data_IF_921605471176
#
_entry.id   IF_921605471176
#
_cell.length_a   1.000
_cell.length_b   1.000
_cell.length_c   1.000
_cell.angle_alpha   90.00
_cell.angle_beta   90.00
_cell.angle_gamma   90.00
#
_symmetry.space_group_name_H-M   'P 1'
#
loop_
_entity.id
_entity.type
_entity.pdbx_description
1 polymer ?
#
# COMPACT_ATOMS: atom_id res chain seq x y z
N UNK A 1 -20.01 40.52 -0.70
CA UNK A 1 -20.80 39.25 -1.49
C UNK A 1 -19.99 38.05 -1.01
N UNK A 2 -20.40 37.23 -0.10
CA UNK A 2 -19.74 35.93 0.25
C UNK A 2 -20.12 35.14 -0.80
N UNK A 3 -19.46 34.48 -1.76
CA UNK A 3 -19.08 33.25 -2.66
C UNK A 3 -18.28 32.66 -1.77
N UNK A 4 -19.18 31.86 -1.24
CA UNK A 4 -19.07 30.22 -0.33
C UNK A 4 -18.08 29.51 -1.64
N UNK A 5 -17.35 29.16 -1.25
CA UNK A 5 -16.91 27.84 -2.53
C UNK A 5 -17.89 26.90 -2.63
N UNK A 6 -18.51 26.81 -3.43
CA UNK A 6 -19.85 26.19 -3.68
C UNK A 6 -19.88 24.42 -4.28
N UNK A 7 -18.82 24.18 -3.48
CA UNK A 7 -18.34 22.63 -3.23
C UNK A 7 -19.27 21.81 -3.29
N UNK A 8 -20.50 22.11 -2.56
CA UNK A 8 -21.45 21.37 -2.10
C UNK A 8 -22.70 20.96 -2.67
N UNK A 9 -22.61 21.84 -4.56
CA UNK A 9 -24.17 21.45 -4.76
C UNK A 9 -23.69 19.86 -5.95
N UNK A 10 -22.68 20.14 -6.57
CA UNK A 10 -22.57 18.98 -7.76
C UNK A 10 -22.37 17.46 -7.33
N UNK A 11 -22.07 17.32 -6.16
CA UNK A 11 -20.81 15.73 -5.55
C UNK A 11 -22.45 15.34 -4.62
N UNK A 12 -23.42 14.42 -5.62
CA UNK A 12 -24.61 13.79 -4.87
C UNK A 12 -24.39 12.25 -5.76
N UNK A 13 -24.22 11.38 -5.37
CA UNK A 13 -24.14 10.14 -6.28
C UNK A 13 -23.63 9.52 -5.17
N UNK A 14 -23.86 9.05 -3.78
CA UNK A 14 -22.84 8.16 -3.25
C UNK A 14 -22.93 6.83 -3.68
N UNK A 15 -21.71 6.32 -4.19
CA UNK A 15 -22.25 4.54 -4.37
C UNK A 15 -21.53 4.32 -3.15
N UNK A 16 -22.40 3.89 -2.01
CA UNK A 16 -22.60 3.33 -0.61
C UNK A 16 -21.47 1.94 -1.28
N UNK A 17 -20.21 1.29 -1.14
CA UNK A 17 -20.04 0.25 -0.58
C UNK A 17 -20.78 -1.28 -0.53
N UNK A 18 -21.20 -1.39 -1.43
CA UNK A 18 -22.42 -2.57 -1.32
C UNK A 18 -21.53 -3.96 -1.50
N UNK A 19 -21.16 -4.45 -0.50
CA UNK A 19 -20.58 -6.15 0.07
C UNK A 19 -21.01 -6.30 1.42
N UNK A 20 -21.34 -7.13 1.11
CA UNK A 20 -21.70 -7.87 2.63
C UNK A 20 -20.37 -9.18 2.54
N UNK A 21 -19.44 -8.53 2.84
CA UNK A 21 -18.09 -9.14 2.81
C UNK A 21 -17.61 -9.97 4.20
N UNK A 22 -17.46 -11.30 4.17
CA UNK A 22 -17.02 -11.70 5.63
C UNK A 22 -15.44 -10.99 6.02
N UNK A 23 -15.67 -10.76 6.98
CA UNK A 23 -14.18 -10.27 7.38
C UNK A 23 -13.10 -11.12 7.40
N UNK A 24 -11.97 -10.45 7.25
CA UNK A 24 -10.37 -10.95 6.75
C UNK A 24 -10.46 -12.25 7.76
N UNK A 25 -10.36 -13.34 7.53
CA UNK A 25 -9.95 -15.04 8.33
C UNK A 25 -8.84 -14.82 8.52
N UNK A 26 -7.76 -13.58 8.55
CA UNK A 26 -6.37 -13.82 8.56
C UNK A 26 -6.12 -13.09 10.09
N UNK A 27 -5.61 -14.28 11.11
CA UNK A 27 -5.57 -13.97 12.65
C UNK A 27 -4.77 -12.46 12.42
N UNK A 28 -5.10 -12.05 13.96
CA UNK A 28 -4.51 -10.26 14.09
C UNK A 28 -2.65 -10.64 14.02
N UNK A 29 -2.50 -10.07 13.61
CA UNK A 29 -0.90 -9.38 13.50
C UNK A 29 0.10 -10.94 12.95
N UNK A 30 -0.30 -11.11 11.99
CA UNK A 30 -0.07 -12.78 11.10
C UNK A 30 1.49 -12.00 10.68
N UNK A 31 2.49 -12.49 11.39
CA UNK A 31 3.71 -12.66 10.44
C UNK A 31 4.13 -13.49 9.51
N UNK A 32 5.16 -12.89 8.03
CA UNK A 32 4.37 -13.35 7.14
C UNK A 32 6.23 -13.80 6.78
N UNK A 33 6.30 -14.61 5.72
CA UNK A 33 8.17 -15.15 5.09
C UNK A 33 8.04 -14.25 3.61
N UNK A 34 8.72 -13.05 3.31
CA UNK A 34 8.89 -13.20 1.84
C UNK A 34 9.53 -13.97 1.17
N UNK A 35 8.84 -14.48 0.21
CA UNK A 35 9.53 -15.46 -0.92
C UNK A 35 10.07 -14.74 -1.74
N UNK A 36 11.29 -14.83 -2.58
CA UNK A 36 11.88 -14.40 -3.79
C UNK A 36 12.19 -15.35 -4.93
N UNK A 37 11.43 -15.62 -5.86
CA UNK A 37 12.50 -16.24 -7.09
C UNK A 37 13.78 -16.11 -7.98
N UNK A 38 14.80 -16.77 -8.33
CA UNK A 38 16.08 -16.64 -8.72
C UNK A 38 16.11 -17.14 -10.25
N UNK A 39 16.36 -16.82 -10.97
CA UNK A 39 16.89 -17.48 -12.52
C UNK A 39 18.58 -17.79 -12.26
N UNK A 40 18.73 -18.91 -12.51
CA UNK A 40 20.07 -19.51 -12.37
C UNK A 40 20.48 -19.95 -13.58
N UNK A 41 21.52 -19.42 -14.78
CA UNK A 41 21.47 -19.80 -16.41
C UNK A 41 22.49 -20.92 -16.34
N UNK A 42 23.55 -21.34 -15.20
CA UNK A 42 24.69 -22.28 -14.89
C UNK A 42 23.77 -23.64 -14.16
N UNK A 43 23.14 -23.38 -13.79
CA UNK A 43 22.81 -24.69 -12.85
C UNK A 43 21.93 -25.22 -13.74
N UNK A 44 22.39 -26.73 -14.00
CA UNK A 44 21.43 -27.77 -15.51
C UNK A 44 21.99 -27.38 -16.45
N UNK A 45 21.55 -28.00 -17.40
CA UNK A 45 21.81 -27.68 -18.83
C UNK A 45 20.97 -26.71 -20.01
N UNK A 46 19.63 -26.14 -19.33
CA UNK A 46 19.22 -25.41 -19.86
C UNK A 46 18.68 -23.99 -18.57
N UNK A 47 19.60 -24.03 -17.87
CA UNK A 47 19.33 -23.19 -16.25
C UNK A 47 18.60 -24.04 -15.34
N UNK A 48 18.14 -23.11 -13.76
CA UNK A 48 17.36 -23.65 -13.14
C UNK A 48 16.78 -22.28 -12.09
N UNK A 49 15.25 -22.56 -11.52
CA UNK A 49 14.99 -21.27 -10.70
C UNK A 49 14.74 -21.97 -9.38
N UNK A 50 15.39 -21.06 -8.62
CA UNK A 50 15.02 -21.29 -7.14
C UNK A 50 14.65 -20.25 -6.32
N UNK A 51 13.79 -20.52 -5.22
CA UNK A 51 13.18 -19.97 -4.62
C UNK A 51 13.80 -19.71 -2.72
N UNK A 52 14.27 -18.09 -2.80
CA UNK A 52 14.50 -17.87 -1.53
C UNK A 52 13.67 -17.78 -0.66
N UNK A 53 13.89 -17.51 0.54
CA UNK A 53 13.36 -16.81 2.03
C UNK A 53 14.26 -15.19 1.83
N UNK A 54 13.44 -14.44 1.59
CA UNK A 54 14.58 -12.91 1.27
C UNK A 54 15.44 -12.49 2.66
N UNK A 55 14.79 -13.00 4.09
CA UNK A 55 15.80 -12.82 5.59
C UNK A 55 16.62 -13.60 5.42
N UNK A 56 16.73 -14.62 4.50
CA UNK A 56 18.25 -15.83 4.39
C UNK A 56 19.25 -14.83 3.83
N UNK A 57 20.29 -14.58 4.29
CA UNK A 57 21.64 -14.49 3.40
C UNK A 57 21.97 -14.96 2.75
N UNK A 58 21.52 -15.92 1.65
CA UNK A 58 21.29 -16.82 0.93
C UNK A 58 21.60 -15.63 -0.54
N UNK A 59 22.48 -16.07 -1.12
CA UNK A 59 22.98 -15.35 -2.50
C UNK A 59 23.25 -16.40 -3.50
N UNK A 60 22.12 -17.11 -3.95
CA UNK A 60 22.33 -18.43 -5.00
C UNK A 60 22.98 -18.22 -6.43
N UNK A 61 23.95 -16.87 -6.71
CA UNK A 61 23.98 -16.20 -8.24
C UNK A 61 22.71 -16.20 -8.82
N UNK A 62 22.82 -15.76 -9.89
CA UNK A 62 22.09 -15.40 -11.08
C UNK A 62 21.46 -13.94 -10.92
N UNK A 63 20.23 -14.10 -11.37
CA UNK A 63 19.47 -12.73 -11.53
C UNK A 63 18.37 -13.19 -10.95
N UNK A 64 17.98 -12.61 -9.85
CA UNK A 64 16.60 -12.15 -8.92
C UNK A 64 15.16 -11.68 -9.65
N UNK A 65 14.77 -12.41 -10.21
CA UNK A 65 13.64 -12.58 -10.14
C UNK A 65 12.17 -11.75 -9.79
N UNK A 66 12.57 -11.02 -8.63
CA UNK A 66 11.61 -10.81 -7.14
C UNK A 66 10.86 -11.61 -6.60
N UNK A 67 10.28 -10.72 -5.95
CA UNK A 67 9.16 -11.07 -4.82
C UNK A 67 8.09 -11.68 -5.73
N UNK A 68 7.74 -13.26 -5.15
CA UNK A 68 6.81 -14.00 -5.72
C UNK A 68 5.63 -14.58 -4.66
N UNK A 69 5.65 -14.08 -3.35
CA UNK A 69 4.40 -14.73 -2.08
C UNK A 69 5.15 -14.18 -0.92
N UNK A 70 3.94 -14.07 -0.20
CA UNK A 70 3.93 -13.84 1.35
C UNK A 70 3.54 -15.34 1.86
N UNK A 71 4.35 -16.01 2.47
CA UNK A 71 4.02 -17.04 3.19
C UNK A 71 3.80 -17.00 4.66
N UNK A 72 2.84 -17.47 5.40
CA UNK A 72 2.96 -17.48 6.64
C UNK A 72 4.14 -18.22 6.87
N UNK A 73 4.39 -17.38 8.03
CA UNK A 73 5.86 -17.41 9.58
C UNK A 73 5.64 -18.72 10.34
N UNK A 74 4.42 -18.66 10.60
CA UNK A 74 4.34 -19.81 11.76
C UNK A 74 3.44 -20.95 11.62
N UNK A 75 4.12 -22.22 12.16
CA UNK A 75 3.04 -22.89 11.58
C UNK A 75 1.43 -22.82 12.66
N UNK A 76 0.73 -23.86 11.68
CA UNK A 76 -0.75 -23.96 12.48
C UNK A 76 -1.60 -24.80 11.65
N UNK A 77 -2.52 -25.50 12.51
CA UNK A 77 -3.45 -26.43 11.81
C UNK A 77 -4.04 -26.51 9.83
N UNK A 78 -4.48 -25.00 9.84
CA UNK A 78 -4.90 -24.58 8.78
C UNK A 78 -3.97 -24.28 7.78
N UNK A 79 -2.19 -24.49 8.15
CA UNK A 79 -1.52 -24.58 7.09
C UNK A 79 -0.82 -25.38 6.87
N UNK A 80 0.57 -25.95 5.99
CA UNK A 80 1.48 -26.70 6.32
C UNK A 80 2.63 -25.98 5.07
N UNK A 81 3.70 -27.18 5.69
CA UNK A 81 4.74 -26.34 5.39
C UNK A 81 5.25 -26.33 3.70
N UNK A 82 6.01 -25.47 3.26
CA UNK A 82 6.60 -25.34 1.95
C UNK A 82 7.88 -25.46 2.21
N UNK A 83 8.58 -26.82 1.37
CA UNK A 83 9.71 -27.12 1.73
C UNK A 83 10.21 -27.01 -0.07
N UNK A 84 11.46 -25.74 0.53
CA UNK A 84 13.01 -25.92 -1.26
C UNK A 84 13.37 -27.64 -1.37
N UNK A 85 13.46 -27.79 -2.37
CA UNK A 85 13.35 -29.40 -2.54
C UNK A 85 14.97 -29.16 -3.70
N UNK A 86 15.61 -29.87 -3.47
CA UNK A 86 17.09 -30.37 -4.50
C UNK A 86 16.96 -31.49 -5.16
N UNK A 87 17.61 -31.30 -6.28
CA UNK A 87 18.04 -32.77 -6.98
C UNK A 87 19.39 -32.52 -7.59
N UNK A 88 20.26 -33.04 -6.81
CA UNK A 88 21.80 -33.03 -7.18
C UNK A 88 22.24 -33.60 -8.53
N UNK A 89 21.56 -34.79 -8.87
CA UNK A 89 21.98 -35.18 -10.41
C UNK A 89 21.46 -34.52 -11.52
N UNK A 90 20.40 -33.73 -11.20
CA UNK A 90 19.68 -32.74 -12.38
C UNK A 90 19.86 -31.15 -12.14
N UNK A 91 21.01 -31.14 -11.10
CA UNK A 91 20.57 -29.56 -10.41
C UNK A 91 19.73 -28.49 -10.62
N UNK A 92 18.70 -29.45 -10.53
CA UNK A 92 17.26 -28.71 -10.08
C UNK A 92 16.50 -28.50 -8.56
N UNK A 93 15.47 -27.24 -8.41
CA UNK A 93 15.18 -26.77 -7.50
C UNK A 93 13.79 -26.99 -7.49
N UNK A 94 12.90 -27.70 -6.77
CA UNK A 94 11.32 -27.00 -6.33
C UNK A 94 10.55 -26.77 -5.73
N UNK A 95 9.77 -26.36 -5.59
CA UNK A 95 9.14 -26.29 -3.95
C UNK A 95 7.67 -27.33 -3.89
N UNK A 96 7.56 -27.93 -2.49
CA UNK A 96 7.06 -28.53 -2.38
C UNK A 96 6.24 -28.57 -0.78
N UNK A 97 5.38 -29.37 -1.15
CA UNK A 97 4.51 -29.72 0.83
C UNK A 97 4.62 -30.72 1.28
N UNK A 98 5.79 -31.60 0.30
CA UNK A 98 5.88 -32.98 0.84
C UNK A 98 7.32 -33.05 0.84
N UNK A 99 8.04 -33.06 2.09
CA UNK A 99 9.26 -33.11 2.06
C UNK A 99 10.10 -34.36 1.64
N UNK A 100 10.99 -34.02 0.77
CA UNK A 100 11.55 -35.07 -0.26
C UNK A 100 10.82 -35.65 -1.66
N UNK A 101 9.94 -34.90 -2.17
CA UNK A 101 8.55 -35.36 -2.90
C UNK A 101 10.17 -35.69 -4.59
N UNK A 102 9.61 -36.86 -5.02
CA UNK A 102 10.35 -37.56 -6.27
C UNK A 102 11.72 -37.83 -5.86
N UNK A 103 12.21 -38.00 -4.22
CA UNK A 103 13.70 -38.70 -4.43
C UNK A 103 14.58 -37.18 -4.36
N UNK A 104 13.83 -35.70 -4.26
CA UNK A 104 14.22 -34.38 -3.95
C UNK A 104 15.28 -34.69 -2.62
N UNK A 105 16.13 -33.99 -2.19
CA UNK A 105 16.82 -33.60 -0.53
C UNK A 105 15.86 -32.17 -0.69
N UNK A 106 15.56 -32.82 0.35
CA UNK A 106 14.95 -31.26 1.56
C UNK A 106 16.37 -30.41 2.55
N UNK A 107 16.42 -29.01 1.32
CA UNK A 107 16.75 -27.91 2.03
C UNK A 107 16.31 -27.28 3.01
N UNK A 108 15.04 -27.31 3.58
CA UNK A 108 14.48 -26.29 4.64
C UNK A 108 13.12 -26.10 4.05
N UNK A 109 12.45 -25.25 4.80
CA UNK A 109 11.34 -24.95 5.14
C UNK A 109 11.53 -23.39 4.58
N UNK A 110 10.57 -22.77 3.33
CA UNK A 110 10.48 -21.85 3.13
C UNK A 110 9.43 -20.88 4.40
N UNK A 111 8.47 -21.52 4.29
CA UNK A 111 7.84 -20.54 4.96
C UNK A 111 6.38 -21.88 4.94
N UNK A 112 5.02 -21.02 5.32
CA UNK A 112 3.89 -22.18 5.14
C UNK A 112 2.66 -21.60 4.33
N UNK A 113 1.96 -22.39 4.01
CA UNK A 113 0.35 -22.12 2.60
C UNK A 113 0.05 -22.24 3.41
N UNK A 114 -0.94 -21.67 3.19
CA UNK A 114 -2.66 -21.60 4.05
C UNK A 114 -3.27 -23.11 3.02
N UNK A 115 -4.18 -23.38 4.06
CA UNK A 115 -4.86 -25.02 3.84
C UNK A 115 -5.85 -24.77 2.79
N UNK A 116 -6.88 -23.55 3.11
CA UNK A 116 -7.93 -23.41 2.18
C UNK A 116 -7.60 -21.56 1.61
N UNK A 117 -8.60 -21.61 0.88
CA UNK A 117 -8.01 -20.48 0.39
C UNK A 117 -9.39 -19.09 0.98
N UNK A 118 -9.02 -17.75 0.92
CA UNK A 118 -9.26 -16.86 2.12
C UNK A 118 -9.22 -15.73 1.31
N UNK A 119 -9.52 -14.27 2.03
CA UNK A 119 -9.61 -13.15 1.56
C UNK A 119 -8.19 -12.85 1.26
N UNK A 120 -7.43 -12.63 0.05
CA UNK A 120 -6.39 -11.93 0.14
C UNK A 120 -5.28 -12.98 -0.34
N UNK A 121 -5.72 -14.11 -0.64
CA UNK A 121 -4.93 -15.55 -0.79
C UNK A 121 -5.17 -15.88 -2.18
N UNK A 122 -4.52 -15.65 -3.14
CA UNK A 122 -4.03 -16.61 -4.34
C UNK A 122 -3.63 -18.18 -4.02
N UNK A 123 -3.75 -19.32 -5.17
CA UNK A 123 -3.58 -20.30 -5.43
C UNK A 123 -1.81 -20.54 -5.43
N UNK A 124 -0.60 -21.10 -4.92
CA UNK A 124 0.62 -21.00 -4.81
C UNK A 124 1.10 -22.39 -6.10
N UNK A 125 1.07 -22.35 -7.09
CA UNK A 125 1.52 -23.04 -8.56
C UNK A 125 3.26 -23.14 -8.50
N UNK A 126 3.14 -24.74 -8.64
CA UNK A 126 4.62 -24.85 -9.04
C UNK A 126 4.38 -25.25 -10.89
N UNK A 127 5.32 -24.74 -11.64
CA UNK A 127 5.33 -25.29 -13.22
C UNK A 127 6.56 -26.13 -13.38
N UNK A 128 6.50 -27.15 -14.89
CA UNK A 128 7.53 -28.10 -14.84
C UNK A 128 7.83 -28.02 -16.28
N UNK A 129 8.71 -28.21 -16.39
CA UNK A 129 9.02 -28.01 -18.21
C UNK A 129 9.93 -29.51 -18.28
N UNK A 130 8.83 -29.83 -19.31
CA UNK A 130 9.09 -31.22 -19.93
C UNK A 130 10.00 -31.69 -21.03
N UNK A 131 10.79 -30.40 -21.31
CA UNK A 131 12.44 -31.23 -22.21
C UNK A 131 13.25 -31.19 -21.36
N UNK A 132 13.44 -30.19 -20.27
CA UNK A 132 14.76 -30.60 -19.52
C UNK A 132 14.38 -30.96 -17.94
N UNK A 133 13.32 -31.25 -17.56
CA UNK A 133 12.75 -31.26 -15.94
C UNK A 133 12.99 -29.67 -15.22
N UNK A 134 13.38 -29.35 -15.62
CA UNK A 134 13.45 -27.49 -14.58
C UNK A 134 11.91 -27.48 -13.97
N UNK A 135 11.97 -27.04 -12.51
CA UNK A 135 10.61 -26.92 -12.05
C UNK A 135 10.72 -24.96 -11.65
N UNK A 136 9.74 -24.43 -11.32
CA UNK A 136 9.42 -23.17 -10.77
C UNK A 136 8.28 -22.90 -10.25
N UNK A 137 8.48 -22.24 -8.90
CA UNK A 137 7.09 -21.24 -8.14
C UNK A 137 6.26 -20.47 -8.91
N UNK A 138 5.62 -20.40 -9.67
CA UNK A 138 4.80 -19.79 -10.23
C UNK A 138 4.49 -17.85 -9.42
N UNK A 139 4.33 -17.00 -10.20
CA UNK A 139 3.75 -15.57 -9.54
C UNK A 139 2.49 -16.01 -9.53
N UNK A 140 1.28 -15.04 -9.00
CA UNK A 140 0.10 -15.29 -8.96
C UNK A 140 -0.25 -15.18 -10.96
N UNK A 141 -1.30 -16.15 -11.04
CA UNK A 141 -1.47 -15.96 -12.97
C UNK A 141 -0.31 -16.38 -13.86
N UNK A 142 0.92 -16.37 -13.27
CA UNK A 142 1.95 -16.50 -14.73
C UNK A 142 1.74 -17.97 -14.88
N UNK A 143 2.04 -17.70 -16.35
CA UNK A 143 2.32 -19.49 -17.48
C UNK A 143 3.24 -19.25 -18.48
N UNK A 144 4.38 -19.76 -17.58
CA UNK A 144 5.57 -19.26 -18.39
C UNK A 144 6.22 -20.34 -19.33
N UNK A 145 6.38 -19.69 -20.61
CA UNK A 145 6.74 -20.26 -21.88
C UNK A 145 7.38 -21.70 -21.78
N UNK A 146 6.80 -22.73 -21.92
CA UNK A 146 7.65 -24.20 -22.18
C UNK A 146 7.65 -24.54 -21.06
N UNK A 147 6.83 -24.29 -19.92
CA UNK A 147 5.66 -24.56 -18.50
C UNK A 147 5.06 -24.95 -18.23
N UNK A 148 4.77 -26.69 -18.21
CA UNK A 148 3.40 -26.95 -17.52
C UNK A 148 2.94 -26.75 -16.42
N UNK A 149 1.74 -25.71 -15.66
CA UNK A 149 1.80 -25.74 -14.46
C UNK A 149 0.97 -27.17 -13.95
N UNK A 150 1.56 -27.22 -12.58
CA UNK A 150 1.37 -28.74 -11.74
C UNK A 150 -0.20 -28.35 -10.94
N UNK A 151 -0.57 -29.22 -9.66
CA UNK A 151 -1.04 -28.90 -8.92
C UNK A 151 -0.83 -27.63 -7.42
N UNK A 152 -1.64 -27.64 -6.75
CA UNK A 152 -1.43 -26.32 -5.82
C UNK A 152 -0.92 -26.67 -5.13
N UNK A 153 0.22 -25.79 -4.50
CA UNK A 153 1.14 -25.56 -3.46
C UNK A 153 0.56 -25.04 -1.80
N UNK A 154 -0.57 -24.94 -1.76
CA UNK A 154 -1.83 -24.01 -0.99
C UNK A 154 -2.24 -22.50 -1.66
N UNK A 155 -2.36 -21.54 -0.59
CA UNK A 155 -2.35 -20.64 -0.51
C UNK A 155 -1.87 -19.57 -0.15
N UNK A 156 -1.25 -18.73 -0.58
CA UNK A 156 -0.38 -17.24 -0.02
C UNK A 156 -0.69 -15.69 -0.77
N UNK A 157 -0.51 -15.23 0.25
CA UNK A 157 -0.45 -13.74 -0.48
C UNK A 157 -0.14 -13.63 -1.82
N UNK A 158 -0.08 -13.20 -2.68
CA UNK A 158 0.59 -12.76 -3.79
C UNK A 158 1.24 -11.77 -3.68
N UNK A 159 2.06 -11.82 -4.60
CA UNK A 159 3.41 -10.51 -4.48
C UNK A 159 3.77 -10.20 -6.30
N UNK A 160 4.33 -9.03 -6.76
CA UNK A 160 4.10 -8.79 -7.88
C UNK A 160 5.61 -8.75 -8.93
N UNK A 161 7.01 -9.44 -8.38
CA UNK A 161 7.35 -9.47 -8.85
C UNK A 161 8.85 -8.38 -8.70
N UNK A 162 8.84 -7.28 -7.38
CA UNK A 162 10.15 -6.20 -7.34
C UNK A 162 10.98 -7.20 -6.58
N UNK A 163 12.07 -6.04 -6.61
CA UNK A 163 13.43 -6.37 -5.61
C UNK A 163 13.17 -5.49 -4.41
N UNK A 164 12.83 -5.48 -3.36
CA UNK A 164 12.37 -4.96 -2.53
C UNK A 164 13.71 -4.18 -2.12
N UNK A 165 14.93 -3.69 -2.41
CA UNK A 165 15.97 -3.43 -2.38
C UNK A 165 15.38 -0.93 -1.87
N UNK A 166 15.48 -1.67 -0.38
CA UNK A 166 15.09 -0.24 0.20
C UNK A 166 15.22 0.76 -0.40
N UNK A 167 14.28 1.87 -1.28
CA UNK A 167 14.69 3.18 -1.81
C UNK A 167 14.96 3.22 -3.17
N UNK A 168 14.80 2.21 -3.70
CA UNK A 168 14.95 2.16 -5.12
C UNK A 168 13.77 0.91 -5.54
N UNK A 169 13.35 -0.04 -5.34
CA UNK A 169 12.39 -1.00 -5.78
C UNK A 169 11.88 -0.63 -6.83
N UNK A 170 12.25 -1.09 -7.62
CA UNK A 170 11.14 -0.85 -9.08
C UNK A 170 9.67 -0.50 -8.73
N UNK A 171 9.07 0.18 -8.84
CA UNK A 171 7.35 0.40 -8.79
C UNK A 171 6.78 -0.44 -10.13
N UNK A 172 7.11 -1.86 -10.43
CA UNK A 172 6.56 -2.38 -11.73
C UNK A 172 4.84 -2.72 -12.18
N UNK A 173 4.19 -2.95 -10.93
CA UNK A 173 2.91 -3.21 -11.17
C UNK A 173 1.82 -1.58 -10.65
N UNK A 174 2.15 -0.90 -11.72
CA UNK A 174 1.81 0.57 -11.44
C UNK A 174 0.55 0.21 -12.13
N UNK A 175 -1.17 0.81 -11.72
CA UNK A 175 -2.11 1.15 -11.95
C UNK A 175 -2.61 2.12 -12.62
N UNK A 176 -2.83 3.04 -13.59
CA UNK A 176 -3.21 4.25 -14.13
C UNK A 176 -4.66 4.43 -14.69
N UNK A 177 -5.16 5.74 -13.97
CA UNK A 177 -6.33 6.40 -14.11
C UNK A 177 -6.04 8.13 -14.36
N UNK A 178 -7.07 8.27 -15.58
CA UNK A 178 -6.60 9.93 -15.94
C UNK A 178 -7.84 10.00 -16.20
N UNK A 179 -7.87 11.19 -15.90
CA UNK A 179 -9.46 12.09 -17.04
C UNK A 179 -8.93 13.45 -18.11
N UNK A 180 -7.60 13.23 -17.79
CA UNK A 180 -7.37 14.28 -19.49
C UNK A 180 -6.29 15.59 -17.97
N UNK A 181 -6.83 15.78 -17.11
CA UNK A 181 -5.57 16.92 -16.09
C UNK A 181 -5.32 16.22 -15.25
N UNK A 182 -5.89 15.34 -14.41
CA UNK A 182 -5.31 14.42 -13.63
C UNK A 182 -5.08 13.61 -13.72
N UNK A 183 -3.84 12.65 -13.68
CA UNK A 183 -2.98 11.34 -14.02
C UNK A 183 -2.86 10.44 -12.51
N UNK A 184 -3.19 9.57 -11.97
CA UNK A 184 -2.79 8.50 -11.15
C UNK A 184 -2.50 7.46 -11.61
N UNK A 185 -0.93 7.15 -10.43
CA UNK A 185 -0.33 6.00 -10.35
C UNK A 185 -0.69 5.31 -9.10
N UNK A 186 -1.42 4.12 -9.13
CA UNK A 186 -1.41 2.94 -8.18
C UNK A 186 -0.28 2.00 -7.77
N UNK A 187 0.58 1.58 -6.60
CA UNK A 187 0.80 0.65 -7.04
C UNK A 187 0.43 -0.66 -6.15
N UNK A 188 0.19 -1.78 -6.91
CA UNK A 188 -0.31 -3.09 -6.68
C UNK A 188 0.49 -3.63 -5.45
N UNK A 189 2.01 -3.45 -5.73
CA UNK A 189 2.69 -3.85 -4.93
C UNK A 189 2.35 -3.43 -3.12
N UNK A 190 2.40 -2.17 -3.04
CA UNK A 190 1.96 -1.21 -2.02
C UNK A 190 0.76 -1.35 -1.33
N UNK A 191 -0.07 -2.65 -1.38
CA UNK A 191 -1.30 -2.15 -1.36
C UNK A 191 -2.32 -1.78 -1.98
N UNK A 192 -1.97 -1.05 -3.27
CA UNK A 192 -2.53 -0.33 -4.06
C UNK A 192 -2.66 0.92 -3.93
N UNK A 193 -1.66 1.30 -3.05
CA UNK A 193 -1.98 2.76 -2.47
C UNK A 193 -1.52 4.27 -3.85
N UNK A 194 -2.00 5.35 -4.22
CA UNK A 194 -1.65 6.57 -4.86
C UNK A 194 -0.03 6.34 -4.75
N UNK A 195 0.48 6.38 -5.83
CA UNK A 195 2.00 6.41 -5.77
C UNK A 195 1.92 7.74 -6.19
N UNK A 196 1.61 8.05 -6.93
CA UNK A 196 2.12 9.48 -8.07
C UNK A 196 0.80 10.01 -8.54
N UNK A 197 0.69 11.46 -8.22
CA UNK A 197 -0.71 12.69 -8.71
C UNK A 197 0.31 13.15 -9.40
N UNK A 198 -0.20 13.26 -10.57
CA UNK A 198 0.27 14.04 -11.58
C UNK A 198 -0.87 15.71 -12.00
N UNK A 199 -0.75 16.41 -12.17
CA UNK A 199 -1.49 17.64 -12.79
C UNK A 199 -0.88 19.00 -12.79
N UNK A 200 -1.06 19.36 -13.93
CA UNK A 200 -0.49 20.52 -14.52
C UNK A 200 1.02 19.86 -14.83
N UNK A 201 1.99 19.00 -15.50
CA UNK A 201 2.62 18.54 -16.05
C UNK A 201 3.90 18.49 -14.42
N UNK A 202 3.52 18.21 -13.44
CA UNK A 202 3.78 18.08 -12.02
C UNK A 202 3.53 16.82 -11.04
N UNK A 203 4.17 16.56 -10.61
CA UNK A 203 3.79 15.30 -9.47
C UNK A 203 4.33 16.13 -8.41
N UNK A 204 2.81 15.74 -7.55
CA UNK A 204 3.02 16.26 -6.10
C UNK A 204 3.12 15.26 -4.89
N UNK A 205 2.77 13.86 -5.18
CA UNK A 205 3.66 12.69 -4.12
C UNK A 205 5.15 12.54 -3.98
N UNK A 206 5.52 12.77 -2.65
CA UNK A 206 7.10 12.23 -2.89
C UNK A 206 7.01 10.71 -2.61
N UNK A 207 8.07 10.09 -2.88
CA UNK A 207 8.08 8.91 -3.00
C UNK A 207 9.14 7.89 -2.38
N UNK A 208 9.82 8.70 -1.69
CA UNK A 208 10.87 7.76 -0.32
C UNK A 208 10.79 6.34 0.49
N UNK A 209 9.64 6.49 0.76
CA UNK A 209 9.62 4.89 1.11
C UNK A 209 8.05 4.86 1.53
N UNK A 210 7.56 3.42 1.90
CA UNK A 210 6.70 3.00 1.77
C UNK A 210 5.21 3.81 2.82
N UNK A 211 5.82 4.61 3.81
CA UNK A 211 5.27 5.25 4.70
C UNK A 211 5.03 6.93 3.96
N UNK A 212 4.87 7.06 2.84
CA UNK A 212 5.24 8.63 2.12
C UNK A 212 3.96 8.52 1.08
N UNK A 213 3.65 7.51 0.59
CA UNK A 213 2.11 7.47 -0.79
C UNK A 213 1.09 8.41 0.35
N UNK A 214 -0.03 9.06 -0.96
CA UNK A 214 -0.78 9.33 -0.40
C UNK A 214 -1.99 7.89 -0.01
N UNK A 215 -1.92 7.77 1.19
CA UNK A 215 -2.48 6.18 2.12
C UNK A 215 -3.31 6.52 3.40
N UNK A 216 -3.99 5.76 3.67
CA UNK A 216 -4.81 5.40 5.50
C UNK A 216 -4.13 4.87 5.99
N UNK A 217 -3.83 5.28 7.28
CA UNK A 217 -3.33 4.83 8.31
C UNK A 217 -4.07 4.78 9.58
N UNK A 218 -3.47 3.61 10.75
CA UNK A 218 -4.29 3.80 12.14
C UNK A 218 -3.63 3.44 13.59
N UNK A 219 -4.08 4.01 14.10
CA UNK A 219 -2.59 4.25 15.57
C UNK A 219 -3.37 4.14 16.46
N UNK A 220 -3.50 3.85 17.79
CA UNK A 220 -4.04 3.75 19.18
C UNK A 220 -3.30 4.67 19.85
N UNK A 221 -4.53 5.39 20.57
CA UNK A 221 -3.58 6.88 21.57
C UNK A 221 -2.88 5.93 22.78
N UNK A 222 -1.93 6.60 22.85
CA UNK A 222 -0.53 6.65 23.67
C UNK A 222 0.24 5.82 23.35
N UNK A 223 0.32 5.26 22.20
CA UNK A 223 1.20 4.46 21.35
C UNK A 223 1.90 5.24 20.23
N UNK A 224 3.27 4.73 19.96
CA UNK A 224 3.97 5.56 18.86
C UNK A 224 3.74 4.61 17.60
N UNK A 225 3.94 5.48 16.00
CA UNK A 225 3.72 4.67 15.04
C UNK A 225 4.09 3.11 15.17
N UNK A 226 5.22 3.30 15.60
CA UNK A 226 6.19 1.75 16.12
C UNK A 226 5.38 0.85 17.01
N UNK A 227 4.57 1.54 17.84
CA UNK A 227 4.16 0.55 19.17
C UNK A 227 2.17 -0.06 18.43
N UNK A 228 1.70 0.75 17.12
CA UNK A 228 0.08 0.14 16.91
C UNK A 228 0.25 1.06 15.38
N UNK A 229 0.69 0.76 14.19
CA UNK A 229 0.48 1.84 13.14
C UNK A 229 0.41 0.71 11.75
N UNK A 230 -1.23 0.07 11.77
CA UNK A 230 -1.48 -0.40 10.55
C UNK A 230 -1.46 0.38 9.47
N UNK A 231 -0.84 0.10 8.03
CA UNK A 231 -0.62 1.40 7.07
C UNK A 231 -0.82 0.80 5.95
N UNK A 232 -1.77 1.45 5.34
CA UNK A 232 -2.42 1.08 3.62
C UNK A 232 -1.22 0.53 3.16
N UNK A 233 -0.22 1.14 2.73
CA UNK A 233 1.00 0.98 1.92
C UNK A 233 2.09 0.15 2.12
N UNK A 234 2.56 -0.10 3.12
CA UNK A 234 3.42 -1.16 3.72
C UNK A 234 3.72 -0.28 5.22
N UNK A 235 5.14 -1.38 5.86
CA UNK A 235 6.08 -1.12 6.58
C UNK A 235 7.08 -0.36 6.28
N UNK A 236 8.16 -0.02 7.30
CA UNK A 236 9.09 0.88 7.58
C UNK A 236 10.23 -0.05 6.81
N UNK A 237 10.40 -1.07 6.72
CA UNK A 237 11.55 -1.56 6.01
C UNK A 237 11.04 -1.94 4.60
N UNK A 238 9.78 -1.34 3.86
CA UNK A 238 9.78 -1.49 2.34
C UNK A 238 8.74 -2.17 2.13
N UNK A 239 8.13 -3.27 2.64
CA UNK A 239 7.05 -4.16 2.05
C UNK A 239 6.16 -3.81 2.31
N UNK A 240 5.48 -4.18 0.72
CA UNK A 240 4.34 -3.77 0.78
C UNK A 240 3.10 -4.79 1.12
N UNK A 241 1.95 -3.63 1.62
CA UNK A 241 0.73 -4.63 2.03
C UNK A 241 -0.36 -5.40 1.18
N UNK A 242 -0.49 -6.40 1.48
CA UNK A 242 -1.42 -7.25 0.48
C UNK A 242 -2.53 -6.64 -0.07
N UNK A 243 -2.72 -6.92 -1.64
CA UNK A 243 -3.90 -6.23 -1.72
C UNK A 243 -4.85 -7.31 -2.09
N UNK A 244 -5.94 -7.44 -1.44
CA UNK A 244 -7.00 -8.60 -1.67
C UNK A 244 -8.02 -8.34 -2.88
N UNK A 245 -8.47 -7.31 -3.22
CA UNK A 245 -9.17 -6.56 -4.13
C UNK A 245 -8.62 -5.95 -5.03
N UNK A 246 -9.10 -5.47 -6.45
CA UNK A 246 -9.17 -4.51 -7.16
C UNK A 246 -9.84 -4.51 -8.41
N UNK A 247 -10.36 -3.30 -8.38
CA UNK A 247 -11.07 -3.06 -9.40
C UNK A 247 -10.71 -1.46 -10.01
N UNK A 248 -10.86 -1.69 -11.65
CA UNK A 248 -9.78 -0.70 -12.66
C UNK A 248 -11.52 -0.33 -13.21
N UNK A 249 -11.04 1.52 -13.55
CA UNK A 249 -12.04 2.14 -15.05
C UNK A 249 -11.03 3.00 -15.49
N UNK A 250 -11.27 3.94 -16.14
CA UNK A 250 -10.62 4.93 -16.65
C UNK A 250 -10.45 6.03 -15.82
N UNK A 251 -11.46 6.09 -15.01
CA UNK A 251 -11.24 7.55 -14.57
C UNK A 251 -11.85 7.07 -12.60
N UNK A 252 -11.42 5.55 -12.25
CA UNK A 252 -11.85 5.30 -10.82
C UNK A 252 -10.98 3.49 -10.63
N UNK A 253 -10.56 4.09 -9.27
CA UNK A 253 -9.54 2.83 -8.93
C UNK A 253 -9.99 2.51 -7.49
N UNK A 254 -10.63 1.23 -7.18
CA UNK A 254 -10.98 0.73 -6.41
C UNK A 254 -9.90 -0.27 -5.45
N UNK A 255 -9.74 -0.08 -4.41
CA UNK A 255 -8.13 -1.36 -3.77
C UNK A 255 -9.15 -1.54 -2.41
N UNK A 256 -9.32 -2.93 -2.00
CA UNK A 256 -9.02 -3.53 -0.05
C UNK A 256 -8.08 -4.21 -0.51
N UNK A 257 -7.25 -3.80 1.06
CA UNK A 257 -5.80 -4.39 1.06
C UNK A 257 -5.93 -4.77 3.16
N UNK A 258 -4.84 -5.84 3.04
CA UNK A 258 -4.37 -6.20 4.50
C UNK A 258 -3.58 -5.02 4.94
N UNK A 259 -3.39 -4.43 5.67
CA UNK A 259 -2.23 -3.40 6.26
C UNK A 259 -1.45 -3.77 7.07
N UNK A 260 -0.24 -3.29 6.70
CA UNK A 260 0.96 -3.86 7.27
C UNK A 260 1.52 -2.96 8.39
N UNK A 261 1.80 -3.86 9.86
CA UNK A 261 1.89 -2.83 11.27
C UNK A 261 3.36 -1.89 11.02
N UNK A 262 3.33 -0.76 10.46
CA UNK A 262 4.47 0.39 10.15
C UNK A 262 5.66 -0.31 10.87
N UNK A 263 5.93 -0.36 12.22
CA UNK A 263 6.89 -1.17 12.87
C UNK A 263 6.76 -2.73 12.70
N UNK A 264 7.07 -3.66 12.51
CA UNK A 264 6.69 -4.88 12.62
C UNK A 264 7.38 -5.59 13.99
N UNK A 265 8.34 -4.89 14.29
CA UNK A 265 9.12 -5.33 15.52
C UNK A 265 8.19 -5.09 16.69
N UNK A 266 7.58 -4.46 16.99
CA UNK A 266 6.68 -4.82 18.17
C UNK A 266 5.81 -6.14 17.94
N UNK A 267 5.53 -6.91 16.86
CA UNK A 267 4.59 -7.87 17.06
C UNK A 267 5.90 -9.41 16.55
N UNK A 268 6.66 -9.37 16.57
CA UNK A 268 7.98 -10.35 16.68
C UNK A 268 8.48 -10.26 15.14
N UNK A 269 8.15 -9.34 14.08
CA UNK A 269 8.40 -8.89 12.71
C UNK A 269 9.68 -8.42 12.87
N UNK A 270 10.07 -7.87 11.59
CA UNK A 270 11.57 -7.33 11.17
C UNK A 270 11.76 -7.05 9.78
N UNK A 271 12.46 -6.75 9.64
CA UNK A 271 13.42 -5.86 7.89
C UNK A 271 13.15 -7.43 7.14
N UNK A 272 13.09 -8.77 7.16
CA UNK A 272 12.39 -9.76 6.59
C UNK A 272 11.63 -10.92 6.72
N UNK A 273 10.45 -9.88 7.93
CA UNK A 273 9.40 -10.45 8.42
C UNK A 273 8.66 -9.52 8.99
N UNK A 274 7.53 -9.03 7.72
CA UNK A 274 6.46 -8.19 7.86
C UNK A 274 5.23 -8.51 8.74
N UNK A 275 4.72 -7.74 8.88
CA UNK A 275 3.59 -8.48 9.86
C UNK A 275 2.01 -7.76 9.85
N UNK A 276 1.22 -8.51 8.57
CA UNK A 276 0.16 -8.42 8.32
C UNK A 276 -0.77 -7.86 9.53
N UNK A 277 -1.77 -6.84 9.70
CA UNK A 277 -2.55 -6.53 10.57
C UNK A 277 -4.11 -7.37 10.09
N UNK A 278 -4.81 -8.00 10.78
CA UNK A 278 -5.75 -8.94 10.38
C UNK A 278 -7.06 -7.90 9.94
N UNK A 279 -7.29 -6.60 9.89
CA UNK A 279 -8.46 -5.29 9.85
C UNK A 279 -8.15 -5.30 8.25
N UNK A 280 -8.65 -4.61 7.86
CA UNK A 280 -8.70 -4.24 6.20
C UNK A 280 -9.18 -2.60 6.19
N UNK A 281 -8.21 -2.12 4.96
CA UNK A 281 -8.85 -0.51 4.19
C UNK A 281 -9.14 -0.94 3.12
N UNK A 282 -9.84 -0.30 2.66
CA UNK A 282 -10.31 -0.06 1.41
C UNK A 282 -10.55 1.36 0.85
N UNK A 283 -10.85 1.61 -0.55
CA UNK A 283 -10.44 3.32 -1.15
C UNK A 283 -10.51 3.26 -2.17
N UNK A 284 -11.32 4.03 -2.65
CA UNK A 284 -12.09 4.43 -4.08
C UNK A 284 -11.50 5.69 -4.71
N UNK A 285 -10.48 6.05 -5.84
CA UNK A 285 -10.19 6.93 -5.75
C UNK A 285 -11.32 7.41 -7.12
N UNK A 286 -11.82 8.64 -7.09
CA UNK A 286 -12.56 8.77 -8.65
C UNK A 286 -12.23 9.88 -9.16
N UNK A 287 -12.17 10.49 -10.73
CA UNK A 287 -11.58 11.74 -10.85
C UNK A 287 -12.66 12.39 -11.76
N UNK A 288 -12.29 13.83 -11.12
CA UNK A 288 -13.79 14.82 -11.49
C UNK A 288 -13.45 15.92 -12.41
N UNK A 289 -13.65 16.24 -13.35
CA UNK A 289 -13.35 17.47 -14.04
C UNK A 289 -14.01 18.52 -13.50
N UNK A 290 -13.36 19.99 -12.91
CA UNK A 290 -13.90 21.20 -13.38
C UNK A 290 -13.55 22.38 -13.46
N UNK A 291 -14.31 23.13 -14.02
CA UNK A 291 -13.93 24.13 -15.02
C UNK A 291 -13.06 25.13 -14.04
N UNK A 292 -12.53 24.98 -12.77
CA UNK A 292 -11.85 25.72 -12.29
C UNK A 292 -10.28 24.90 -11.57
N UNK A 293 -10.93 23.72 -11.06
CA UNK A 293 -9.61 22.63 -10.43
C UNK A 293 -10.21 21.77 -10.23
N UNK A 294 -9.38 20.79 -10.69
CA UNK A 294 -9.53 19.01 -10.73
C UNK A 294 -9.87 18.70 -9.69
N UNK A 295 -10.46 17.28 -9.37
CA UNK A 295 -11.28 16.68 -8.15
C UNK A 295 -10.91 15.59 -8.11
N UNK A 296 -10.29 14.52 -7.21
CA UNK A 296 -10.25 13.50 -6.92
C UNK A 296 -11.23 13.35 -5.76
N UNK A 297 -12.31 12.33 -5.81
CA UNK A 297 -13.23 11.94 -4.88
C UNK A 297 -12.12 10.93 -4.16
N UNK A 298 -11.81 10.74 -2.96
CA UNK A 298 -11.60 10.06 -2.09
C UNK A 298 -12.52 9.42 -1.21
N UNK A 299 -12.85 8.21 -2.07
CA UNK A 299 -13.89 7.26 -0.87
C UNK A 299 -12.68 6.47 0.20
N UNK A 300 -12.84 6.64 1.33
CA UNK A 300 -12.13 5.51 2.48
C UNK A 300 -12.69 4.58 3.58
N UNK A 301 -11.96 3.46 3.77
CA UNK A 301 -12.87 2.35 4.50
C UNK A 301 -11.80 1.91 5.18
N UNK A 302 -12.00 1.65 6.63
CA UNK A 302 -11.45 0.82 7.74
C UNK A 302 -12.84 -0.59 8.41
N UNK A 303 -11.91 -1.69 8.63
CA UNK A 303 -12.55 -2.32 9.23
C UNK A 303 -11.51 -2.86 10.09
N UNK A 304 -11.80 -2.47 11.31
CA UNK A 304 -10.86 -3.56 12.58
C UNK A 304 -11.21 -4.67 12.69
N UNK A 305 -9.84 -5.53 13.02
CA UNK A 305 -9.81 -7.04 13.22
C UNK A 305 -10.01 -7.29 15.19
N UNK A 306 -9.75 -6.07 15.62
CA UNK A 306 -10.52 -5.72 17.17
C UNK A 306 -11.18 -4.64 17.95
N UNK A 307 -11.92 -4.53 18.73
CA UNK A 307 -12.39 -3.34 19.55
C UNK A 307 -11.69 -2.48 20.02
N UNK A 308 -11.45 -1.37 19.73
CA UNK A 308 -10.40 -0.63 20.30
C UNK A 308 -10.95 0.89 20.42
N UNK A 309 -10.22 1.87 20.62
CA UNK A 309 -10.04 3.21 20.55
C UNK A 309 -8.52 3.21 19.76
N UNK A 310 -9.48 4.18 18.41
CA UNK A 310 -8.17 4.33 17.35
C UNK A 310 -8.21 5.98 17.04
N UNK A 311 -7.29 6.23 16.95
CA UNK A 311 -6.82 7.73 15.76
C UNK A 311 -6.60 7.10 14.54
N UNK A 312 -7.55 7.52 13.63
CA UNK A 312 -7.04 7.37 11.82
C UNK A 312 -7.01 8.70 11.51
N UNK A 313 -5.84 8.52 10.59
CA UNK A 313 -5.56 9.46 9.06
C UNK A 313 -6.40 8.54 7.75
N UNK A 314 -7.40 9.26 7.96
CA UNK A 314 -8.22 8.71 6.68
C UNK A 314 -7.49 8.99 5.14
N UNK A 315 -6.73 10.36 5.41
CA UNK A 315 -5.98 10.38 4.17
C UNK A 315 -4.69 11.24 4.75
N UNK A 316 -3.65 10.39 4.25
CA UNK A 316 -2.07 10.72 4.63
C UNK A 316 -1.24 11.11 3.29
N UNK A 317 -0.74 11.90 3.20
CA UNK A 317 0.83 12.39 1.98
C UNK A 317 1.59 12.65 2.34
N UNK A 318 3.23 12.89 1.81
CA UNK A 318 3.71 13.34 1.79
C UNK A 318 3.89 13.92 0.63
N UNK A 319 4.04 15.38 0.72
CA UNK A 319 4.35 16.11 -0.88
C UNK A 319 5.80 16.58 -0.95
N UNK A 320 5.97 16.79 -2.43
CA UNK A 320 6.59 17.59 -2.74
C UNK A 320 7.19 19.25 -2.23
N UNK A 321 8.29 19.52 -1.77
CA UNK A 321 8.85 20.81 -1.08
C UNK A 321 8.12 21.77 -2.24
N UNK A 322 8.19 21.61 -3.25
CA UNK A 322 8.13 22.60 -4.18
C UNK A 322 6.17 23.05 -4.12
N UNK A 323 5.45 22.18 -3.94
CA UNK A 323 4.12 22.01 -3.41
C UNK A 323 3.51 22.26 -2.17
N UNK A 324 4.89 22.76 -1.31
CA UNK A 324 4.46 23.04 -0.14
C UNK A 324 5.30 24.29 0.52
N UNK A 325 5.55 25.06 -0.33
CA UNK A 325 6.22 26.48 0.11
C UNK A 325 5.38 27.06 0.91
N UNK A 326 4.06 27.43 1.01
CA UNK A 326 3.14 28.12 1.49
C UNK A 326 1.87 27.01 2.30
N UNK A 327 1.33 27.54 3.31
CA UNK A 327 0.00 26.53 3.80
C UNK A 327 -1.30 27.16 3.70
N UNK A 328 -2.29 26.90 3.90
CA UNK A 328 -3.66 27.63 3.94
C UNK A 328 -4.35 26.87 4.82
N UNK A 329 -4.92 27.23 5.35
CA UNK A 329 -6.45 26.89 6.37
C UNK A 329 -7.65 27.42 5.62
N UNK A 330 -8.23 26.63 5.01
CA UNK A 330 -9.98 27.57 4.71
C UNK A 330 -11.09 26.77 5.36
N UNK A 331 -11.84 27.68 6.27
CA UNK A 331 -12.67 27.43 7.07
C UNK A 331 -13.95 28.21 6.03
N UNK A 332 -14.93 27.21 6.20
CA UNK A 332 -16.15 27.52 5.55
C UNK A 332 -16.97 28.78 6.92
N UNK A 333 -16.75 29.82 6.08
CA UNK A 333 -17.60 31.13 6.79
C UNK A 333 -16.55 32.33 7.03
N UNK A 334 -15.40 31.51 7.40
CA UNK A 334 -14.24 32.29 7.17
C UNK A 334 -13.15 32.76 6.65
N UNK A 335 -13.25 31.62 5.31
CA UNK A 335 -12.17 31.76 4.25
C UNK A 335 -10.81 31.05 4.56
N UNK A 336 -9.74 31.64 3.50
CA UNK A 336 -8.49 30.92 3.38
C UNK A 336 -7.59 32.30 4.79
N UNK A 337 -7.10 31.24 5.46
CA UNK A 337 -6.14 31.80 6.41
C UNK A 337 -4.52 30.91 5.75
N UNK A 338 -3.34 32.18 5.76
CA UNK A 338 -1.70 31.40 5.87
C UNK A 338 -1.51 30.58 7.08
N UNK A 339 -0.99 29.91 7.09
CA UNK A 339 -0.62 29.23 7.84
C UNK A 339 1.21 29.18 8.25
N UNK A 340 1.92 29.28 8.88
CA UNK A 340 3.20 29.07 9.23
C UNK A 340 3.65 27.84 8.92
N UNK A 341 4.32 27.49 7.99
CA UNK A 341 5.67 26.14 8.07
C UNK A 341 5.94 25.93 9.51
N UNK A 342 5.50 25.02 10.43
CA UNK A 342 6.51 24.43 11.26
C UNK A 342 7.72 24.74 11.35
N UNK A 343 8.65 25.11 12.20
CA UNK A 343 10.36 24.18 12.55
C UNK A 343 10.53 22.99 12.48
N UNK A 344 11.46 22.68 12.35
CA UNK A 344 11.77 21.39 12.10
C UNK A 344 10.97 19.95 13.31
N UNK A 345 10.67 18.85 12.73
CA UNK A 345 10.02 17.84 13.64
C UNK A 345 8.49 18.82 14.41
N UNK A 346 8.19 19.94 14.35
CA UNK A 346 7.25 20.24 14.80
C UNK A 346 5.91 19.93 13.54
N UNK A 347 4.74 19.54 15.16
CA UNK A 347 3.48 19.05 13.82
C UNK A 347 2.72 20.04 14.29
N UNK A 348 2.38 21.02 13.46
CA UNK A 348 0.80 21.93 13.64
C UNK A 348 -0.37 21.16 13.47
N UNK A 349 -1.40 21.27 14.18
CA UNK A 349 -2.44 20.85 14.32
C UNK A 349 -3.51 21.76 14.27
N UNK A 350 -4.84 21.70 13.49
CA UNK A 350 -5.64 22.75 13.49
C UNK A 350 -7.15 22.05 13.37
N UNK A 351 -8.08 21.67 13.52
CA UNK A 351 -9.58 21.85 13.50
C UNK A 351 -9.89 22.73 12.00
N UNK A 352 -10.19 21.27 11.76
CA UNK A 352 -11.19 21.73 10.13
C UNK A 352 -12.32 21.69 10.35
N UNK A 353 -13.28 22.77 10.50
CA UNK A 353 -14.80 22.43 10.25
C UNK A 353 -15.18 22.69 9.04
N UNK A 354 -15.55 21.25 8.38
CA UNK A 354 -16.02 21.85 6.62
C UNK A 354 -15.08 22.67 6.10
N UNK A 355 -14.24 22.14 5.52
CA UNK A 355 -13.16 23.11 4.88
C UNK A 355 -11.72 22.48 4.69
N UNK A 356 -10.38 22.94 4.34
CA UNK A 356 -9.23 22.20 3.62
C UNK A 356 -8.32 22.88 4.21
N UNK A 357 -7.27 21.85 4.39
CA UNK A 357 -5.81 21.92 4.45
C UNK A 357 -5.11 22.31 3.01
N UNK A 358 -4.46 23.12 2.94
CA UNK A 358 -3.94 23.07 1.14
C UNK A 358 -2.57 23.61 1.42
N UNK A 359 -1.88 22.61 0.98
CA UNK A 359 -0.11 23.31 0.35
C UNK A 359 -0.54 23.96 -1.30
N UNK A 360 0.51 25.16 -1.11
CA UNK A 360 0.85 25.52 -2.25
C UNK A 360 2.06 25.49 -3.05
N UNK A 361 2.31 26.18 -3.71
CA UNK A 361 3.59 26.50 -4.49
C UNK A 361 3.97 28.22 -3.86
N UNK A 362 5.34 28.35 -4.22
CA UNK A 362 5.21 29.79 -4.10
C UNK A 362 4.09 31.12 -4.64
N UNK A 363 4.15 30.67 -6.43
CA UNK A 363 4.09 31.04 -7.11
C UNK A 363 2.86 31.08 -7.30
N UNK A 364 1.90 30.24 -6.40
CA UNK A 364 0.36 29.71 -6.05
C UNK A 364 -0.50 28.66 -7.10
N UNK A 365 0.84 28.24 -8.44
CA UNK A 365 0.07 27.78 -9.62
C UNK A 365 -0.21 26.03 -9.25
N UNK A 366 0.26 25.58 -8.41
CA UNK A 366 0.17 24.52 -8.11
C UNK A 366 -0.14 24.22 -6.62
N UNK A 367 -1.54 23.75 -6.21
CA UNK A 367 -1.46 23.76 -5.07
C UNK A 367 -2.47 21.98 -4.90
N UNK A 368 -2.06 21.58 -3.57
CA UNK A 368 -2.83 20.21 -3.56
C UNK A 368 -3.81 20.67 -1.92
N UNK A 369 -5.05 20.46 -2.20
CA UNK A 369 -6.01 20.95 -0.84
C UNK A 369 -6.74 19.28 -0.32
N UNK A 370 -6.35 18.84 0.64
CA UNK A 370 -7.48 17.75 1.44
C UNK A 370 -8.43 18.63 2.31
N UNK A 371 -9.41 18.50 1.48
CA UNK A 371 -10.78 18.99 1.65
C UNK A 371 -11.86 17.36 2.70
N UNK A 372 -12.15 18.03 3.56
CA UNK A 372 -13.27 17.73 4.11
C UNK A 372 -14.53 18.36 4.11
N UNK A 373 -15.86 17.42 3.92
CA UNK A 373 -17.07 18.25 4.63
C UNK A 373 -17.54 17.98 5.79
N UNK A 374 -17.28 17.19 6.54
CA UNK A 374 -17.30 17.34 8.07
C UNK A 374 -16.00 17.86 9.31
N UNK A 375 -16.36 17.88 9.97
CA UNK A 375 -15.24 17.94 11.07
C UNK A 375 -13.91 16.97 11.45
N UNK A 376 -13.02 17.57 10.85
CA UNK A 376 -11.77 16.63 10.93
C UNK A 376 -10.67 17.53 11.68
N UNK A 377 -9.66 17.00 12.10
CA UNK A 377 -8.58 17.18 12.17
C UNK A 377 -7.38 17.22 11.15
N UNK A 378 -6.99 18.60 10.59
CA UNK A 378 -5.69 18.76 9.62
C UNK A 378 -4.09 18.68 10.35
N UNK A 379 -3.07 18.32 10.07
CA UNK A 379 -2.26 18.59 10.59
C UNK A 379 -1.01 18.17 9.73
N UNK A 380 -0.23 18.85 9.99
CA UNK A 380 1.32 19.40 9.09
C UNK A 380 2.28 19.14 9.80
N UNK A 381 3.46 18.06 8.88
CA UNK A 381 4.93 18.47 8.83
C UNK A 381 5.87 18.18 8.24
N UNK A 382 7.06 19.03 9.02
CA UNK A 382 8.13 20.03 8.03
C UNK A 382 9.23 18.46 8.36
N UNK A 383 9.82 17.90 7.41
CA UNK A 383 10.69 17.00 7.71
C UNK A 383 12.09 17.41 7.22
N UNK A 384 12.32 18.10 6.40
CA UNK A 384 13.24 19.29 5.48
C UNK A 384 14.56 18.76 6.92
N UNK A 385 14.63 18.93 7.96
CA UNK A 385 15.60 19.10 8.74
C UNK A 385 16.27 17.97 9.15
N UNK A 386 15.36 17.08 8.70
CA UNK A 386 15.94 15.28 9.29
C UNK A 386 17.33 15.10 8.66
N UNK A 387 18.01 15.46 8.01
CA UNK A 387 19.03 15.57 7.26
C UNK A 387 18.85 14.14 5.92
N UNK A 388 19.01 14.47 4.87
CA UNK A 388 18.99 13.32 3.99
C UNK A 388 18.52 14.21 2.89
N UNK A 389 18.51 13.25 1.47
CA UNK A 389 17.40 13.15 -0.14
C UNK A 389 16.29 13.32 0.21
N UNK A 390 16.06 13.26 1.50
CA UNK A 390 13.81 13.78 1.81
C UNK A 390 13.67 14.67 2.34
N UNK A 391 14.00 15.93 1.99
CA UNK A 391 12.97 17.05 2.63
C UNK A 391 11.56 16.94 1.68
N UNK A 392 10.95 16.60 2.69
CA UNK A 392 9.58 16.00 2.59
C UNK A 392 8.53 16.66 3.87
N UNK A 393 7.37 17.32 3.04
CA UNK A 393 5.99 17.84 3.75
C UNK A 393 5.22 16.73 4.56
N UNK A 394 4.61 16.26 5.57
CA UNK A 394 3.43 16.01 5.37
C UNK A 394 2.14 16.10 5.85
N UNK A 395 0.95 16.21 5.37
CA UNK A 395 -0.58 16.69 5.54
C UNK A 395 -1.38 15.41 5.33
N UNK A 396 -2.26 15.55 6.24
CA UNK A 396 -3.19 14.90 7.39
C UNK A 396 -4.28 15.43 7.10
N UNK A 397 -5.34 14.43 6.51
CA UNK A 397 -6.79 14.89 7.75
C UNK A 397 -7.42 13.71 8.47
N UNK A 398 -7.13 13.94 9.71
CA UNK A 398 -7.46 12.87 11.05
C UNK A 398 -8.70 13.35 11.50
N UNK A 399 -9.26 12.26 12.44
CA UNK A 399 -10.07 12.09 13.47
C UNK A 399 -9.56 11.90 14.76
N UNK A 400 -9.56 12.83 16.26
CA UNK A 400 -9.49 12.22 17.12
C UNK A 400 -10.26 10.85 17.67
N UNK A 401 -9.52 10.21 18.61
CA UNK A 401 -10.13 9.10 19.30
C UNK A 401 -11.41 8.77 19.55
N UNK A 402 -11.71 7.31 18.32
CA UNK A 402 -12.73 7.36 18.71
C UNK A 402 -12.76 5.35 19.05
N UNK A 403 -14.14 5.06 19.53
CA UNK A 403 -14.16 4.00 19.71
C UNK A 403 -14.94 2.89 18.74
N UNK A 404 -14.42 1.75 18.45
CA UNK A 404 -14.60 0.83 17.39
C UNK A 404 -14.52 -0.24 17.19
N UNK A 405 -15.75 -1.09 16.79
CA UNK A 405 -16.08 -2.79 17.27
C UNK A 405 -15.51 -3.24 16.07
N UNK A 406 -14.66 -4.23 16.45
CA UNK A 406 -14.08 -5.60 15.19
C UNK A 406 -15.12 -5.54 14.27
N UNK A 407 -14.63 -5.96 12.90
CA UNK A 407 -15.60 -6.43 12.08
C UNK A 407 -16.41 -5.27 11.61
N UNK A 408 -16.64 -4.32 11.80
CA UNK A 408 -17.26 -3.03 11.49
C UNK A 408 -16.86 -2.34 10.34
N UNK A 409 -17.56 -2.21 9.71
CA UNK A 409 -16.81 -1.14 8.48
C UNK A 409 -17.35 0.48 9.19
N UNK A 410 -16.10 1.20 8.41
CA UNK A 410 -16.22 2.93 8.73
C UNK A 410 -15.74 4.01 7.70
N UNK A 411 -16.58 4.42 7.20
CA UNK A 411 -16.40 5.30 6.03
C UNK A 411 -16.36 7.02 5.81
N UNK A 412 -15.63 7.03 5.38
CA UNK A 412 -15.66 8.64 5.23
C UNK A 412 -15.49 9.01 3.55
N UNK A 413 -15.90 9.85 3.30
CA UNK A 413 -15.41 10.50 1.65
C UNK A 413 -14.88 11.79 2.25
N UNK A 414 -13.72 11.96 1.31
CA UNK A 414 -12.78 13.17 1.61
C UNK A 414 -12.79 13.37 -0.40
N UNK A 415 -11.84 14.88 -0.32
CA UNK A 415 -11.72 15.08 -1.77
C UNK A 415 -10.16 15.73 -1.44
N UNK A 416 -9.41 15.28 -2.85
CA UNK A 416 -8.32 15.77 -2.82
C UNK A 416 -8.04 17.18 -3.85
N UNK A 417 -7.87 18.15 -4.51
CA UNK A 417 -8.63 19.07 -4.73
C UNK A 417 -7.03 19.74 -5.35
N UNK A 418 -7.07 19.58 -6.60
CA UNK A 418 -5.90 20.39 -7.32
C UNK A 418 -6.37 21.69 -8.38
N UNK A 419 -5.02 22.04 -8.09
CA UNK A 419 -5.40 23.80 -9.16
C UNK A 419 -4.14 24.53 -9.06
N UNK A 420 -4.60 25.81 -9.71
CA UNK A 420 -3.91 27.26 -9.28
C UNK A 420 -4.99 27.52 -7.90
N UNK A 421 -3.94 28.08 -6.83
CA UNK A 421 -4.96 28.28 -5.64
C UNK A 421 -5.78 29.83 -5.90
N UNK A 422 -4.97 30.60 -6.60
CA UNK A 422 -5.71 32.02 -7.40
C UNK A 422 -7.05 32.11 -7.52
N UNK A 423 -7.42 30.80 -8.53
CA UNK A 423 -8.24 30.09 -8.93
C UNK A 423 -9.40 29.39 -7.95
N UNK A 424 -8.70 28.83 -6.90
CA UNK A 424 -9.15 28.20 -5.94
C UNK A 424 -9.70 29.03 -4.82
N UNK A 425 -9.26 30.26 -4.32
CA UNK A 425 -9.50 31.61 -3.67
C UNK A 425 -10.77 32.39 -4.17
N UNK A 426 -11.17 32.07 -5.59
CA UNK A 426 -11.93 33.23 -6.26
C UNK A 426 -11.38 34.23 -6.14
N UNK A 427 -12.09 35.60 -6.96
CA UNK A 427 -12.32 36.79 -6.76
C UNK A 427 -12.71 37.03 -5.59
N UNK A 428 -11.14 37.81 -4.78
CA UNK A 428 -11.48 38.90 -3.44
C UNK A 428 -12.62 39.80 -3.37
#
# INVERSE_FOLDING_TARGET
MNRSLRFAGWILAATVFSGDVLASDIPLNTMVVPINRWWLPNHGPEGDHITIDEGSSENPGGTNEGLIWYLAAGDAADRANLYRLYNPPSLDHMDSRTAGEGGYQTEGTLGFTWNDPRDGLAEVRRAHRPSDGDHMTTRQGENPPGYDLEGPLGWAFPRYGEDLSYGTGHHTALRTISNGAITMHFDRVWGGVAYELWWGGRQFLNHWDSGRELQTALFKPGLSDVGFGPTEAGDMWGHGSPLIEEQQSARSYYTRTLPLQWGPQSYGGGEHRPVVYGGEFQRRATLFNHPVYDVVRWEVGYRPAESDTYTREWVTAYVEPYVSERIFVYTQGVGFEEQAMPECTENQTVTVQRGAVVFASADLRHAIALYTPETLYASWWNFDCLGGQSATRKINLWDAEQSMSAGAWYTKTLYVVLGDLSAMMGPR
#
